data_IF_473750697391
#
_entry.id   IF_473750697391
#
_cell.length_a   1.000
_cell.length_b   1.000
_cell.length_c   1.000
_cell.angle_alpha   90.00
_cell.angle_beta   90.00
_cell.angle_gamma   90.00
#
_symmetry.space_group_name_H-M   'P 1'
#
loop_
_entity.id
_entity.type
_entity.pdbx_description
1 polymer ?
#
# COMPACT_ATOMS: atom_id res chain seq x y z
N UNK A 1 11.80 19.95 -12.98
CA UNK A 1 10.54 19.97 -14.39
C UNK A 1 10.42 18.88 -14.89
N UNK A 2 9.81 17.76 -14.01
CA UNK A 2 9.19 16.45 -13.69
C UNK A 2 7.48 15.84 -13.84
N UNK A 3 6.95 17.58 -13.79
CA UNK A 3 5.70 17.22 -13.71
C UNK A 3 4.58 16.64 -15.09
N UNK A 4 4.78 17.43 -16.46
CA UNK A 4 4.16 17.04 -17.53
C UNK A 4 3.93 15.87 -17.83
N UNK A 5 5.25 15.47 -17.95
CA UNK A 5 5.41 13.52 -18.49
C UNK A 5 4.30 12.60 -18.08
N UNK A 6 4.79 12.69 -15.90
CA UNK A 6 3.62 12.13 -15.03
C UNK A 6 2.20 12.54 -15.82
N UNK A 7 1.76 13.61 -15.61
CA UNK A 7 0.40 14.22 -15.91
C UNK A 7 -0.39 13.41 -17.16
N UNK A 8 0.54 13.54 -18.65
CA UNK A 8 0.02 12.88 -19.83
C UNK A 8 -0.19 11.52 -19.19
N UNK A 9 0.73 10.69 -18.95
CA UNK A 9 0.75 8.87 -18.72
C UNK A 9 -0.58 9.02 -17.56
N UNK A 10 -0.65 9.86 -16.99
CA UNK A 10 -2.00 9.24 -15.90
C UNK A 10 -3.43 9.40 -17.39
N UNK A 11 -3.62 10.01 -17.49
CA UNK A 11 -4.34 10.58 -18.81
C UNK A 11 -4.65 9.47 -19.56
N UNK A 12 -3.39 9.29 -20.49
CA UNK A 12 -3.46 8.21 -21.20
C UNK A 12 -3.54 6.74 -20.92
N UNK A 13 -3.39 6.01 -19.59
CA UNK A 13 -3.70 5.65 -19.04
C UNK A 13 -4.81 5.52 -18.61
N UNK A 14 -5.38 6.75 -18.06
CA UNK A 14 -6.92 6.47 -17.87
C UNK A 14 -7.74 5.96 -19.19
N UNK A 15 -7.51 6.82 -20.37
CA UNK A 15 -8.19 6.35 -21.44
C UNK A 15 -7.78 4.73 -21.59
N UNK A 16 -6.70 4.70 -21.71
CA UNK A 16 -6.11 3.28 -22.49
C UNK A 16 -7.08 2.43 -21.35
N UNK A 17 -7.51 2.49 -20.16
CA UNK A 17 -8.02 1.48 -19.39
C UNK A 17 -9.55 1.78 -19.50
N UNK A 18 -10.08 2.91 -19.95
CA UNK A 18 -11.72 3.03 -20.07
C UNK A 18 -11.88 2.30 -21.34
N UNK A 19 -11.31 2.73 -22.59
CA UNK A 19 -11.13 2.43 -23.69
C UNK A 19 -11.35 0.28 -23.77
N UNK A 20 -10.23 0.10 -23.14
CA UNK A 20 -10.33 -1.54 -23.21
C UNK A 20 -11.75 -2.24 -22.36
N UNK A 21 -12.12 -1.63 -21.59
CA UNK A 21 -13.52 -1.91 -20.68
C UNK A 21 -14.61 -1.24 -21.15
N UNK A 22 -14.23 -0.48 -22.45
CA UNK A 22 -15.44 -0.41 -22.99
C UNK A 22 -15.71 -1.56 -24.59
N UNK A 23 -14.87 -1.60 -25.22
CA UNK A 23 -14.03 -2.74 -25.99
C UNK A 23 -14.47 -4.36 -25.54
N UNK A 24 -14.32 -4.40 -24.29
CA UNK A 24 -14.46 -5.70 -23.90
C UNK A 24 -15.67 -6.28 -23.24
N UNK A 25 -17.06 -5.05 -23.00
CA UNK A 25 -17.78 -4.55 -22.61
C UNK A 25 -18.50 -4.85 -24.36
N UNK A 26 -18.02 -4.49 -25.05
CA UNK A 26 -19.01 -4.35 -26.32
C UNK A 26 -18.86 -5.91 -27.27
N UNK A 27 -17.56 -6.56 -26.75
CA UNK A 27 -17.47 -8.06 -27.38
C UNK A 27 -18.46 -8.66 -26.61
N UNK A 28 -18.93 -8.77 -25.24
CA UNK A 28 -19.74 -9.28 -24.09
C UNK A 28 -20.93 -9.55 -24.18
N UNK A 29 -21.47 -8.10 -24.77
CA UNK A 29 -23.29 -7.94 -25.30
C UNK A 29 -23.50 -8.88 -25.69
N UNK A 30 -23.42 -9.36 -27.07
CA UNK A 30 -23.80 -10.16 -27.64
C UNK A 30 -24.07 -11.59 -27.43
N UNK A 31 -23.04 -12.00 -26.21
CA UNK A 31 -22.99 -13.19 -25.42
C UNK A 31 -24.48 -13.56 -24.10
N UNK A 32 -24.88 -12.22 -23.82
CA UNK A 32 -25.59 -12.02 -22.35
C UNK A 32 -26.98 -11.44 -22.82
N UNK A 33 -27.23 -11.53 -24.71
CA UNK A 33 -28.70 -11.08 -24.44
C UNK A 33 -28.68 -9.54 -24.28
N UNK A 34 -28.09 -8.87 -24.48
CA UNK A 34 -28.18 -6.94 -24.15
C UNK A 34 -28.04 -6.85 -22.63
N UNK A 35 -27.99 -7.79 -21.46
CA UNK A 35 -28.01 -7.58 -20.45
C UNK A 35 -26.50 -6.55 -19.81
N UNK A 36 -26.49 -5.60 -19.72
CA UNK A 36 -25.01 -4.99 -19.53
C UNK A 36 -24.31 -5.41 -18.43
N UNK A 37 -23.13 -6.08 -18.70
CA UNK A 37 -22.42 -6.27 -17.47
C UNK A 37 -21.43 -5.54 -17.23
N UNK A 38 -22.11 -4.73 -16.17
CA UNK A 38 -21.98 -3.65 -15.59
C UNK A 38 -20.34 -4.13 -14.87
N UNK A 39 -20.14 -4.87 -14.64
CA UNK A 39 -18.93 -5.91 -13.42
C UNK A 39 -17.51 -5.45 -14.44
N UNK A 40 -17.39 -5.00 -15.37
CA UNK A 40 -16.47 -4.96 -15.83
C UNK A 40 -15.16 -3.20 -15.64
N UNK A 41 -16.42 -2.30 -15.74
CA UNK A 41 -16.23 -1.14 -15.59
C UNK A 41 -16.01 -0.61 -13.76
N UNK A 42 -16.16 -1.11 -13.33
CA UNK A 42 -15.41 -1.35 -11.51
C UNK A 42 -14.07 -1.09 -11.09
N UNK A 43 -14.12 -2.35 -11.64
CA UNK A 43 -11.76 -2.93 -11.64
C UNK A 43 -11.17 -2.05 -12.57
N UNK A 44 -11.93 -1.42 -13.83
CA UNK A 44 -11.26 -0.42 -14.27
C UNK A 44 -11.29 0.46 -13.57
N UNK A 45 -12.25 1.61 -13.14
CA UNK A 45 -12.45 2.67 -12.63
C UNK A 45 -11.96 2.64 -10.96
N UNK A 46 -11.49 1.26 -10.29
CA UNK A 46 -11.13 1.50 -9.39
C UNK A 46 -9.05 1.58 -9.22
N UNK A 47 -8.54 1.00 -10.50
CA UNK A 47 -7.73 0.85 -10.92
C UNK A 47 -7.08 2.60 -11.90
N UNK A 48 -7.81 3.25 -12.42
CA UNK A 48 -7.77 4.53 -12.71
C UNK A 48 -7.38 5.41 -11.31
N UNK A 49 -8.40 5.38 -10.30
CA UNK A 49 -8.78 6.17 -9.33
C UNK A 49 -7.19 6.06 -8.50
N UNK A 50 -6.82 4.48 -8.32
CA UNK A 50 -5.76 4.28 -7.83
C UNK A 50 -4.25 4.74 -8.42
N UNK A 51 -4.34 5.06 -9.68
CA UNK A 51 -3.13 5.32 -10.24
C UNK A 51 -2.70 6.25 -10.91
N UNK A 52 -4.36 6.57 -11.49
CA UNK A 52 -4.11 8.50 -12.76
C UNK A 52 -4.65 9.30 -11.12
N UNK A 53 -5.39 8.73 -10.65
CA UNK A 53 -5.71 10.42 -9.49
C UNK A 53 -7.10 10.39 -9.62
N UNK A 54 -7.66 11.24 -8.70
CA UNK A 54 -9.15 11.73 -8.56
C UNK A 54 -10.04 12.11 -9.90
N UNK A 55 -9.24 13.22 -10.65
CA UNK A 55 -9.51 13.65 -12.19
C UNK A 55 -9.96 12.79 -13.07
N UNK A 56 -8.66 12.12 -13.29
CA UNK A 56 -8.95 11.12 -14.48
C UNK A 56 -9.84 10.02 -14.24
N UNK A 57 -9.73 9.56 -12.79
CA UNK A 57 -11.20 8.57 -12.12
C UNK A 57 -12.55 9.03 -12.24
N UNK A 58 -12.51 10.72 -12.27
CA UNK A 58 -13.87 11.66 -12.36
C UNK A 58 -14.25 11.33 -13.77
N UNK A 59 -13.34 11.62 -14.25
CA UNK A 59 -13.43 12.26 -16.49
C UNK A 59 -13.63 10.62 -17.10
N UNK A 60 -13.34 9.34 -16.42
CA UNK A 60 -13.41 8.21 -16.95
C UNK A 60 -14.87 7.54 -16.26
N UNK A 61 -15.31 8.22 -15.64
CA UNK A 61 -16.68 7.90 -14.61
C UNK A 61 -18.01 8.24 -15.41
N UNK A 62 -17.99 9.22 -15.77
CA UNK A 62 -18.77 10.58 -16.70
C UNK A 62 -18.25 9.70 -18.07
N UNK A 63 -17.52 9.40 -18.51
CA UNK A 63 -17.38 8.81 -20.46
C UNK A 63 -17.92 7.43 -20.07
N UNK A 64 -17.92 7.09 -19.06
CA UNK A 64 -18.70 5.03 -18.93
C UNK A 64 -20.23 5.16 -18.94
N UNK A 65 -20.88 6.30 -17.78
CA UNK A 65 -21.75 6.84 -17.57
C UNK A 65 -22.41 7.36 -19.32
N UNK A 66 -21.82 7.82 -19.79
CA UNK A 66 -22.32 8.34 -21.34
C UNK A 66 -22.29 7.07 -22.50
N UNK A 67 -21.35 6.59 -22.56
CA UNK A 67 -21.39 5.22 -22.90
C UNK A 67 -22.48 4.13 -22.74
N UNK A 68 -23.18 4.06 -21.39
CA UNK A 68 -23.82 3.60 -21.05
C UNK A 68 -25.53 3.79 -21.41
N UNK A 69 -25.25 4.96 -21.60
CA UNK A 69 -26.56 5.83 -21.96
C UNK A 69 -26.93 5.90 -23.17
N UNK A 70 -25.80 5.49 -24.45
CA UNK A 70 -25.97 5.27 -25.27
C UNK A 70 -26.27 3.79 -25.52
N UNK A 71 -25.54 2.97 -24.74
CA UNK A 71 -26.16 1.44 -25.19
C UNK A 71 -28.03 1.35 -24.49
N UNK A 72 -28.58 1.97 -23.70
CA UNK A 72 -29.65 1.66 -23.20
C UNK A 72 -30.50 2.61 -24.09
N UNK A 73 -30.20 2.75 -25.43
CA UNK A 73 -31.12 3.37 -26.27
C UNK A 73 -31.54 4.83 -25.73
N UNK A 74 -31.50 5.54 -24.62
CA UNK A 74 -31.81 6.51 -24.05
C UNK A 74 -31.66 8.41 -24.85
N UNK A 75 -30.79 7.65 -25.94
CA UNK A 75 -30.19 8.57 -27.35
C UNK A 75 -31.04 8.80 -28.47
N UNK A 76 -31.88 7.56 -28.53
CA UNK A 76 -33.02 7.73 -29.54
C UNK A 76 -33.75 9.12 -29.69
N UNK A 77 -34.22 9.74 -30.74
CA UNK A 77 -34.82 10.97 -31.00
C UNK A 77 -36.71 10.78 -30.08
N UNK A 78 -36.81 9.59 -30.24
CA UNK A 78 -38.52 9.21 -29.92
C UNK A 78 -38.51 9.52 -28.14
N UNK A 79 -38.96 10.43 -28.19
CA UNK A 79 -39.25 11.01 -26.52
C UNK A 79 -40.15 9.26 -25.53
N UNK A 80 -38.97 8.27 -26.04
CA UNK A 80 -39.87 7.59 -24.24
C UNK A 80 -38.80 7.63 -23.17
N UNK A 81 -39.91 7.96 -22.20
CA UNK A 81 -38.98 8.07 -20.65
C UNK A 81 -38.51 7.30 -20.14
N UNK A 82 -37.08 7.22 -20.16
CA UNK A 82 -36.35 6.00 -19.60
C UNK A 82 -36.98 5.47 -18.59
N UNK A 83 -37.05 3.88 -19.07
CA UNK A 83 -37.92 2.96 -18.21
C UNK A 83 -37.40 3.08 -16.73
N UNK A 84 -37.71 3.25 -15.53
CA UNK A 84 -37.75 3.18 -14.41
C UNK A 84 -36.56 2.40 -13.65
N UNK A 85 -36.09 1.15 -14.32
CA UNK A 85 -35.06 0.08 -14.35
C UNK A 85 -33.73 0.98 -14.97
N UNK A 86 -33.86 1.68 -16.01
CA UNK A 86 -32.53 2.07 -16.52
C UNK A 86 -31.84 3.40 -15.51
N UNK A 87 -33.10 4.68 -15.56
CA UNK A 87 -32.63 5.22 -14.39
C UNK A 87 -31.60 4.96 -13.30
N UNK A 88 -32.64 3.78 -12.75
CA UNK A 88 -32.02 2.97 -11.33
C UNK A 88 -30.71 2.34 -11.99
N UNK A 89 -30.44 2.04 -12.48
CA UNK A 89 -28.87 1.44 -12.83
C UNK A 89 -28.12 2.69 -12.74
N UNK A 90 -28.66 3.42 -13.68
CA UNK A 90 -27.40 4.59 -13.93
C UNK A 90 -27.29 5.41 -12.62
N UNK A 91 -28.02 5.14 -11.42
CA UNK A 91 -27.75 6.00 -10.42
C UNK A 91 -27.13 4.46 -9.82
N UNK A 92 -27.15 3.48 -9.67
CA UNK A 92 -26.41 2.86 -8.83
C UNK A 92 -25.06 2.79 -9.21
N UNK A 93 -24.51 2.58 -10.64
CA UNK A 93 -23.72 3.23 -11.32
C UNK A 93 -22.55 4.15 -10.62
N UNK A 94 -23.71 5.31 -10.89
CA UNK A 94 -22.60 6.48 -10.03
C UNK A 94 -22.31 6.22 -8.98
N UNK A 95 -23.24 6.07 -8.03
CA UNK A 95 -22.95 5.49 -6.44
C UNK A 95 -21.73 4.59 -6.37
N UNK A 96 -21.76 3.42 -7.11
CA UNK A 96 -21.21 2.46 -6.75
C UNK A 96 -19.91 3.07 -7.17
N UNK A 97 -19.51 3.91 -8.49
CA UNK A 97 -18.04 4.24 -8.99
C UNK A 97 -17.77 5.49 -7.86
N UNK A 98 -18.73 6.64 -7.96
CA UNK A 98 -18.52 7.43 -6.34
C UNK A 98 -17.62 6.91 -5.67
N UNK A 99 -18.51 5.72 -4.60
CA UNK A 99 -17.94 5.60 -3.60
C UNK A 99 -16.76 4.43 -3.96
N UNK A 100 -16.48 3.71 -4.66
CA UNK A 100 -15.10 3.73 -5.01
C UNK A 100 -14.10 4.02 -5.33
N UNK A 101 -14.29 5.62 -5.94
CA UNK A 101 -13.15 6.39 -6.21
C UNK A 101 -12.91 7.00 -4.48
N UNK A 102 -13.49 7.10 -3.94
CA UNK A 102 -13.77 7.65 -2.55
C UNK A 102 -13.18 6.82 -1.68
N UNK A 103 -12.87 5.67 -1.81
CA UNK A 103 -12.71 4.54 -0.71
C UNK A 103 -11.15 4.59 -1.21
N UNK A 104 -11.18 4.74 -2.46
CA UNK A 104 -9.27 4.20 -3.21
C UNK A 104 -8.57 5.20 -2.80
N UNK A 105 -9.06 6.74 -3.05
CA UNK A 105 -8.56 8.06 -2.41
C UNK A 105 -8.31 7.93 -1.20
N UNK A 106 -8.87 7.88 -0.35
CA UNK A 106 -8.81 7.87 0.72
C UNK A 106 -7.78 6.66 1.57
N UNK A 107 -7.50 5.57 0.94
CA UNK A 107 -6.72 4.25 0.95
C UNK A 107 -5.26 5.08 0.49
N UNK A 108 -5.41 5.69 -0.26
CA UNK A 108 -4.07 6.37 -0.87
C UNK A 108 -3.49 7.75 0.01
N UNK A 109 -4.21 8.05 0.39
CA UNK A 109 -4.11 9.55 1.56
C UNK A 109 -3.23 8.71 2.76
N UNK A 110 -3.43 7.54 3.00
CA UNK A 110 -3.60 7.16 4.77
C UNK A 110 -2.06 5.87 4.17
N UNK A 111 -1.60 5.66 3.31
CA UNK A 111 -0.70 5.07 2.25
C UNK A 111 0.81 5.65 2.23
N UNK A 112 0.03 6.99 1.72
CA UNK A 112 1.10 7.72 1.42
C UNK A 112 1.53 8.69 2.93
N UNK A 113 0.43 9.23 4.02
CA UNK A 113 0.67 9.41 5.20
C UNK A 113 1.61 8.51 5.68
N UNK A 114 1.76 7.42 5.61
CA UNK A 114 2.49 6.01 6.49
C UNK A 114 3.56 6.14 5.81
N UNK A 115 3.82 6.23 4.45
CA UNK A 115 4.95 6.11 4.08
C UNK A 115 6.36 7.30 4.17
N UNK A 116 5.62 8.39 4.41
CA UNK A 116 6.42 9.76 4.52
C UNK A 116 5.97 9.70 6.02
N UNK A 117 6.08 9.59 7.14
CA UNK A 117 6.68 8.49 8.18
C UNK A 117 7.17 8.23 8.52
N UNK A 118 7.39 6.84 7.95
CA UNK A 118 8.22 5.97 7.85
C UNK A 118 9.47 6.28 7.27
N UNK A 119 9.41 7.12 6.09
CA UNK A 119 10.86 7.34 5.62
C UNK A 119 11.58 8.21 6.60
N UNK A 120 10.79 9.46 7.08
CA UNK A 120 11.30 10.14 8.30
C UNK A 120 11.85 9.51 9.18
N UNK A 121 11.17 8.32 10.05
CA UNK A 121 12.07 7.72 11.24
C UNK A 121 12.90 6.99 10.72
N UNK A 122 13.13 6.17 9.27
CA UNK A 122 14.55 5.51 8.96
C UNK A 122 15.32 6.59 8.75
N UNK A 123 15.27 8.04 8.31
CA UNK A 123 15.83 9.21 7.71
C UNK A 123 16.64 9.04 9.45
N UNK A 124 16.10 9.46 10.24
CA UNK A 124 16.74 9.86 11.79
C UNK A 124 17.35 8.78 12.25
N UNK A 125 16.90 7.37 12.49
CA UNK A 125 17.54 6.15 13.15
C UNK A 125 18.79 5.93 12.01
N UNK A 126 18.95 6.36 10.27
CA UNK A 126 20.06 6.26 10.00
C UNK A 126 21.18 7.37 9.94
N UNK A 127 20.41 8.95 10.39
CA UNK A 127 21.29 9.62 10.70
C UNK A 127 22.38 10.01 12.35
N UNK A 128 21.03 8.62 12.82
CA UNK A 128 21.55 8.55 14.44
C UNK A 128 22.94 7.03 14.46
N UNK A 129 22.67 6.54 13.23
CA UNK A 129 23.65 5.04 13.69
C UNK A 129 22.71 4.14 14.47
N UNK A 130 21.62 4.45 14.55
CA UNK A 130 20.80 3.63 15.50
C UNK A 130 19.81 2.36 14.57
N UNK A 131 19.65 1.06 15.15
CA UNK A 131 18.80 0.38 14.77
C UNK A 131 17.48 -0.08 15.73
N UNK A 132 16.42 -0.11 15.15
CA UNK A 132 15.01 -0.30 16.14
C UNK A 132 15.35 -1.93 15.84
N UNK A 133 14.51 -2.69 16.85
CA UNK A 133 14.91 -4.21 16.78
C UNK A 133 13.64 -4.77 18.23
N UNK A 134 12.94 -5.88 17.18
CA UNK A 134 11.90 -6.65 18.31
C UNK A 134 12.09 -8.07 18.45
N UNK A 135 11.73 -8.44 19.80
CA UNK A 135 12.08 -9.75 19.54
C UNK A 135 10.78 -10.37 20.44
N UNK A 136 9.92 -11.20 19.60
CA UNK A 136 9.35 -12.48 20.07
C UNK A 136 9.97 -13.24 20.72
N UNK A 137 9.96 -13.54 21.94
CA UNK A 137 10.62 -14.15 22.87
C UNK A 137 9.98 -15.92 22.97
N UNK A 138 8.88 -16.05 22.63
CA UNK A 138 7.97 -17.67 22.53
C UNK A 138 8.00 -18.03 21.18
N UNK A 139 8.10 -17.08 19.94
CA UNK A 139 8.71 -18.04 18.31
C UNK A 139 10.08 -17.82 18.28
N UNK A 140 11.06 -17.38 18.97
CA UNK A 140 12.20 -17.26 19.08
C UNK A 140 12.86 -15.94 17.79
N UNK A 141 11.71 -15.37 17.60
CA UNK A 141 12.11 -14.41 16.22
C UNK A 141 12.79 -13.02 16.37
N UNK A 142 13.30 -12.34 15.73
CA UNK A 142 13.44 -10.82 16.02
C UNK A 142 13.06 -10.30 14.49
N UNK A 143 12.84 -9.02 14.55
CA UNK A 143 12.50 -8.56 13.95
C UNK A 143 13.43 -7.19 13.65
N UNK A 144 13.98 -6.81 12.37
CA UNK A 144 14.76 -5.45 12.45
C UNK A 144 14.11 -4.28 11.82
N UNK A 145 14.26 -3.13 12.08
CA UNK A 145 14.29 -2.20 11.29
C UNK A 145 14.79 -2.05 10.21
N UNK A 146 13.84 -1.62 8.68
CA UNK A 146 14.93 -1.19 7.74
C UNK A 146 16.25 -0.43 8.07
N UNK A 147 17.26 -1.15 7.40
CA UNK A 147 18.75 -0.31 7.62
C UNK A 147 19.51 -0.61 8.81
N UNK A 148 19.26 -1.76 9.52
CA UNK A 148 19.70 -2.03 10.70
C UNK A 148 21.26 -3.07 10.00
N UNK A 149 21.31 -3.20 9.03
CA UNK A 149 22.33 -3.63 8.36
C UNK A 149 23.65 -2.52 8.12
N UNK A 150 23.25 -1.60 8.36
CA UNK A 150 24.57 -0.11 8.65
C UNK A 150 24.81 -0.56 9.47
N UNK A 151 24.24 -0.87 10.76
CA UNK A 151 24.37 -1.00 12.20
C UNK A 151 25.01 -2.83 12.92
N UNK A 152 24.50 -3.70 12.69
CA UNK A 152 24.40 -5.01 13.10
C UNK A 152 25.49 -5.54 11.93
N UNK A 153 25.56 -4.70 10.72
CA UNK A 153 26.39 -5.66 9.41
C UNK A 153 25.80 -7.10 8.80
N UNK A 154 24.82 -6.84 8.87
CA UNK A 154 23.67 -7.75 7.99
C UNK A 154 21.93 -8.02 8.08
N UNK A 155 21.50 -8.15 7.17
CA UNK A 155 19.86 -7.89 7.13
C UNK A 155 19.20 -9.46 7.46
N UNK A 156 18.45 -9.20 8.82
CA UNK A 156 17.49 -10.22 9.59
C UNK A 156 18.73 -11.39 10.20
N UNK A 157 18.16 -11.69 10.99
CA UNK A 157 18.94 -12.06 12.47
C UNK A 157 17.99 -12.70 12.99
N UNK A 158 18.38 -14.57 13.74
CA UNK A 158 17.37 -14.72 14.64
C UNK A 158 17.44 -14.73 16.31
N UNK A 159 17.15 -14.91 17.43
CA UNK A 159 17.37 -14.58 18.62
C UNK A 159 18.84 -15.35 18.58
N UNK A 160 19.08 -16.62 18.56
CA UNK A 160 20.23 -17.11 18.79
C UNK A 160 21.24 -16.81 18.01
N UNK A 161 21.16 -16.39 16.65
CA UNK A 161 22.25 -15.44 15.68
C UNK A 161 22.83 -14.39 16.23
N UNK A 162 21.72 -13.10 16.84
CA UNK A 162 21.91 -12.16 17.91
C UNK A 162 22.68 -12.13 18.93
N UNK A 163 22.30 -13.28 19.83
CA UNK A 163 23.02 -13.93 20.95
C UNK A 163 24.21 -13.91 20.74
N UNK A 164 24.53 -14.70 19.40
CA UNK A 164 26.04 -15.38 19.33
C UNK A 164 26.90 -13.73 18.73
N UNK A 165 26.31 -12.65 18.15
CA UNK A 165 27.03 -11.61 18.06
C UNK A 165 27.03 -10.48 19.24
N UNK A 166 26.70 -10.97 20.21
CA UNK A 166 26.91 -10.50 21.29
C UNK A 166 28.52 -10.79 22.30
N UNK A 167 29.71 -10.25 22.46
CA UNK A 167 30.55 -10.75 22.65
C UNK A 167 30.54 -11.83 23.88
N UNK A 168 32.03 -12.57 24.35
CA UNK A 168 31.26 -13.47 24.79
C UNK A 168 31.68 -13.27 26.56
N UNK A 169 32.30 -12.24 26.91
CA UNK A 169 32.73 -11.59 27.98
C UNK A 169 31.41 -10.77 28.54
N UNK A 170 30.41 -10.46 27.68
CA UNK A 170 29.23 -9.41 27.87
C UNK A 170 28.44 -9.60 28.08
N UNK A 171 28.05 -11.30 27.38
CA UNK A 171 26.84 -12.31 27.63
C UNK A 171 26.35 -12.35 28.93
N UNK A 172 27.08 -12.64 29.78
CA UNK A 172 26.16 -12.63 31.38
C UNK A 172 25.35 -11.70 31.70
N UNK A 173 26.25 -10.48 31.56
CA UNK A 173 25.55 -9.03 31.75
C UNK A 173 24.76 -8.78 31.16
N UNK A 174 24.78 -9.09 29.76
CA UNK A 174 23.12 -8.86 28.59
C UNK A 174 22.22 -9.69 29.14
N UNK A 175 22.53 -11.40 29.06
CA UNK A 175 20.98 -12.26 29.74
C UNK A 175 20.87 -11.36 31.20
N UNK A 176 21.34 -11.16 32.32
CA UNK A 176 21.06 -11.02 33.10
C UNK A 176 19.74 -9.30 33.06
N UNK A 177 19.97 -8.48 32.23
CA UNK A 177 19.65 -7.39 32.06
C UNK A 177 18.25 -8.03 31.53
N UNK A 178 18.43 -8.33 29.99
CA UNK A 178 16.84 -9.23 29.74
C UNK A 178 16.19 -10.11 30.41
N UNK A 179 16.91 -10.64 31.57
CA UNK A 179 15.84 -11.78 31.90
C UNK A 179 15.15 -10.60 33.24
N UNK A 180 15.51 -9.90 33.56
CA UNK A 180 15.11 -8.61 34.84
C UNK A 180 13.85 -8.05 33.83
N UNK A 181 14.12 -7.98 32.59
CA UNK A 181 13.34 -6.81 31.86
C UNK A 181 12.17 -7.88 31.70
N UNK A 182 12.77 -9.27 31.38
CA UNK A 182 10.93 -10.48 30.81
C UNK A 182 10.11 -10.61 32.29
N UNK A 183 11.27 -10.48 33.74
CA UNK A 183 10.02 -10.79 34.88
C UNK A 183 9.50 -9.78 34.68
N UNK A 184 8.89 -8.32 34.19
CA UNK A 184 8.55 -7.56 34.55
C UNK A 184 9.33 -6.37 35.40
N UNK A 185 10.46 -6.68 36.10
CA UNK A 185 10.77 -5.95 37.25
C UNK A 185 11.31 -4.80 36.82
N UNK A 186 12.27 -4.66 35.80
CA UNK A 186 12.06 -3.05 34.89
C UNK A 186 11.61 -2.71 33.54
N UNK A 187 10.77 -2.05 33.55
CA UNK A 187 9.61 -1.89 32.07
C UNK A 187 10.55 -0.80 30.61
N UNK A 188 12.34 -1.04 31.25
CA UNK A 188 12.87 -0.17 30.29
C UNK A 188 14.16 -0.63 30.79
N UNK A 189 15.08 -1.97 29.85
CA UNK A 189 16.37 -2.00 30.35
C UNK A 189 16.77 -0.86 29.30
N UNK A 190 18.80 -0.89 29.75
CA UNK A 190 19.57 -0.22 28.81
C UNK A 190 20.79 -0.34 29.40
N UNK A 191 21.57 -0.71 28.59
CA UNK A 191 22.70 -1.82 29.05
C UNK A 191 23.94 -1.24 27.34
N UNK A 192 25.28 -1.04 27.61
CA UNK A 192 26.09 -0.86 26.29
C UNK A 192 26.98 -2.55 26.14
N UNK A 193 27.30 -2.88 25.28
CA UNK A 193 27.91 -4.05 25.50
C UNK A 193 28.51 -4.12 24.12
N UNK A 194 29.34 -4.96 23.83
CA UNK A 194 30.43 -5.03 22.60
C UNK A 194 29.83 -5.94 21.77
N UNK A 195 29.49 -5.70 20.06
CA UNK A 195 28.70 -6.30 19.18
C UNK A 195 29.75 -6.67 18.20
N UNK A 196 29.94 -8.34 17.87
CA UNK A 196 30.44 -8.74 16.83
C UNK A 196 29.65 -8.63 15.46
N UNK A 197 30.43 -7.88 14.75
CA UNK A 197 29.62 -8.11 13.05
C UNK A 197 30.40 -9.16 12.07
N UNK A 198 29.49 -9.70 11.38
CA UNK A 198 29.87 -11.12 10.75
C UNK A 198 31.21 -10.88 9.86
N UNK A 199 31.91 -8.97 9.57
CA UNK A 199 32.55 -9.10 8.82
C UNK A 199 34.30 -9.27 9.77
N UNK A 200 33.62 -9.70 11.10
CA UNK A 200 34.96 -9.86 12.41
C UNK A 200 35.14 -8.60 12.89
N UNK A 201 34.44 -7.17 12.47
CA UNK A 201 35.03 -5.85 13.23
C UNK A 201 33.80 -5.93 14.94
N UNK A 202 34.67 -5.15 15.37
CA UNK A 202 33.48 -5.40 17.14
C UNK A 202 33.64 -4.02 17.02
N UNK A 203 31.94 -3.48 17.43
CA UNK A 203 31.40 -2.37 17.58
C UNK A 203 31.10 -2.19 19.01
N UNK A 204 31.05 -0.85 19.51
CA UNK A 204 30.27 -0.67 21.26
C UNK A 204 28.93 -0.33 20.55
N UNK A 205 28.08 -0.95 21.06
CA UNK A 205 26.04 -0.38 20.80
C UNK A 205 25.83 -0.60 22.09
N UNK A 206 24.58 0.36 22.15
CA UNK A 206 23.78 0.84 23.10
C UNK A 206 22.85 -0.29 23.03
N UNK A 207 21.84 -0.54 24.13
CA UNK A 207 20.57 -1.23 23.45
C UNK A 207 19.57 -0.96 25.06
#
# INVERSE_FOLDING_TARGET
MFGIETAWARWALAGALTASAAAVNQVLQPLFEERAPLILYFPALLAISFFAGLWPAVASLVSAVGLLSISLGLWEPSWHAPETRDALLLGAFCVAGGLGIAVTQAARGLVMAYRGTRARLNLALAAGRMTAWEWDVVNSRVWLAPGAEAVIGRGGVNADEAWRMVHADDRERVAQAVHAALEGRDASYSFMHRLLRPDGELHWVET
#
